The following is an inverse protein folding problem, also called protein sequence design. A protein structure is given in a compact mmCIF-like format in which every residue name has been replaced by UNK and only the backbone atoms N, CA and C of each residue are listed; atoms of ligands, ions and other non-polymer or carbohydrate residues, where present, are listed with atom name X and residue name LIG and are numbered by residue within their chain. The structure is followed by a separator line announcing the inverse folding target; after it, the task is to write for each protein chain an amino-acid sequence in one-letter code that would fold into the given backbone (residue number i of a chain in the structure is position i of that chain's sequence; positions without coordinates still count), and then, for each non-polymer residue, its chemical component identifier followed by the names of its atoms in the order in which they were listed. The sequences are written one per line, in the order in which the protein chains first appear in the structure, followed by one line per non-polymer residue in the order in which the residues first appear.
data_IF_754191869308
#
_entry.id   IF_754191869308
#
_cell.length_a   1.000
_cell.length_b   1.000
_cell.length_c   1.000
_cell.angle_alpha   90.00
_cell.angle_beta   90.00
_cell.angle_gamma   90.00
#
_symmetry.space_group_name_H-M   'P 1'
#
loop_
_entity.id
_entity.type
_entity.pdbx_description
1 polymer ?
#
# COMPACT_ATOMS: atom_id res chain seq x y z
N UNK A 1 3.96 -6.38 -7.54
CA UNK A 1 3.50 -5.93 -5.52
C UNK A 1 2.09 -5.08 -5.67
N UNK A 2 1.75 -4.74 -4.97
CA UNK A 2 0.38 -4.61 -4.73
C UNK A 2 0.20 -3.25 -3.62
N UNK A 3 -0.17 -2.29 -3.96
CA UNK A 3 -0.45 -0.98 -3.24
C UNK A 3 -2.29 -0.79 -2.62
N UNK A 4 -2.13 -1.15 -1.84
CA UNK A 4 -3.80 -1.14 -1.62
C UNK A 4 -3.95 0.33 -0.69
N UNK A 5 -5.01 1.38 -1.22
CA UNK A 5 -5.51 2.00 -0.94
C UNK A 5 -7.31 2.53 -1.08
N UNK A 6 -7.52 3.61 0.16
CA UNK A 6 -8.59 3.78 -0.13
C UNK A 6 -8.97 5.11 -0.51
N UNK A 7 -10.62 5.21 -0.99
CA UNK A 7 -10.77 6.60 -1.50
C UNK A 7 -11.06 7.64 -0.02
N UNK A 8 -10.52 8.83 -0.83
CA UNK A 8 -10.59 10.24 0.17
C UNK A 8 -9.87 9.99 1.14
N UNK A 9 -9.04 9.32 1.79
CA UNK A 9 -8.11 9.07 2.66
C UNK A 9 -6.77 9.84 2.95
N UNK A 10 -6.29 11.06 3.75
CA UNK A 10 -5.07 11.36 3.14
C UNK A 10 -3.92 10.79 3.31
N UNK A 11 -3.93 9.66 4.54
CA UNK A 11 -3.10 8.85 4.92
C UNK A 11 -2.22 8.16 3.65
N UNK A 12 -2.92 8.19 2.31
CA UNK A 12 -2.55 7.76 1.21
C UNK A 12 -1.74 8.22 0.27
N UNK A 13 -1.67 9.97 0.49
CA UNK A 13 -1.09 10.75 -0.06
C UNK A 13 0.86 10.58 -0.16
N UNK A 14 1.03 10.02 1.32
CA UNK A 14 2.92 10.04 1.00
C UNK A 14 3.17 8.75 0.16
N UNK A 15 2.38 7.61 0.23
CA UNK A 15 2.94 6.38 -0.18
C UNK A 15 2.71 6.55 -1.78
N UNK A 16 1.54 6.85 -2.13
CA UNK A 16 0.87 7.36 -3.57
C UNK A 16 1.81 8.09 -4.36
N UNK A 17 2.81 9.26 -3.29
CA UNK A 17 3.34 10.08 -4.26
C UNK A 17 4.97 9.24 -4.07
N UNK A 18 5.18 8.89 -3.25
CA UNK A 18 6.44 8.06 -3.19
C UNK A 18 6.69 6.67 -4.27
N UNK A 19 5.42 6.00 -4.42
CA UNK A 19 5.22 5.32 -5.65
C UNK A 19 5.33 5.81 -6.59
N UNK A 20 4.62 7.01 -7.26
CA UNK A 20 4.99 7.79 -8.54
C UNK A 20 6.28 8.42 -8.38
N UNK A 21 6.86 8.93 -7.30
CA UNK A 21 8.79 9.09 -7.78
C UNK A 21 9.36 7.91 -8.09
N UNK A 22 8.92 6.71 -7.42
CA UNK A 22 9.51 5.51 -8.18
C UNK A 22 9.65 4.71 -9.57
N UNK A 23 8.66 5.84 -10.42
CA UNK A 23 8.51 5.29 -11.54
C UNK A 23 7.37 4.05 -12.11
N UNK A 24 6.55 3.64 -11.10
CA UNK A 24 5.44 2.15 -11.29
C UNK A 24 6.16 1.53 -11.73
N UNK A 25 7.25 0.95 -11.88
CA UNK A 25 7.07 0.13 -12.57
C UNK A 25 7.14 -1.61 -12.08
N UNK A 26 6.15 -2.34 -12.04
CA UNK A 26 5.84 -3.43 -11.56
C UNK A 26 4.68 -3.05 -10.24
N UNK A 27 4.31 -2.26 -9.87
CA UNK A 27 3.33 -2.01 -9.08
C UNK A 27 1.70 -1.95 -9.59
N UNK A 28 1.13 -2.51 -8.77
CA UNK A 28 -0.52 -2.33 -9.21
C UNK A 28 -0.83 -1.15 -7.85
N UNK A 29 -1.71 -0.28 -8.38
CA UNK A 29 -2.55 0.45 -7.11
C UNK A 29 -3.70 -0.29 -7.18
N UNK A 30 -4.25 -0.31 -6.37
CA UNK A 30 -5.77 -0.91 -5.75
C UNK A 30 -6.29 -0.24 -5.06
N UNK A 31 -7.42 0.48 -5.27
CA UNK A 31 -8.48 1.51 -4.52
C UNK A 31 -9.08 0.22 -3.56
N UNK A 32 -9.53 0.23 -2.35
CA UNK A 32 -10.49 -0.36 -1.98
C UNK A 32 -10.90 -0.26 -1.20
N UNK A 33 -12.70 -0.74 -0.64
CA UNK A 33 -13.40 -0.13 0.68
C UNK A 33 -13.04 0.37 1.83
N UNK A 34 -13.49 1.07 2.73
CA UNK A 34 -12.71 0.96 3.80
C UNK A 34 -12.88 -0.06 4.76
N UNK A 35 -13.96 -0.72 4.59
CA UNK A 35 -14.13 -1.89 5.47
C UNK A 35 -13.25 -3.45 4.70
N UNK A 36 -12.84 -3.56 3.71
CA UNK A 36 -12.15 -4.22 3.16
C UNK A 36 -11.02 -4.97 3.50
N UNK A 37 -10.98 -5.95 4.18
CA UNK A 37 -10.08 -6.65 4.76
C UNK A 37 -8.74 -7.14 3.19
N UNK A 38 -7.69 -6.17 2.89
CA UNK A 38 -6.40 -6.29 2.38
C UNK A 38 -5.36 -7.12 3.27
N UNK A 39 -4.99 -7.32 4.07
CA UNK A 39 -4.02 -7.95 5.01
C UNK A 39 -4.94 -8.99 5.85
N UNK A 40 -4.54 -9.92 5.53
CA UNK A 40 -5.57 -11.47 5.79
C UNK A 40 -5.50 -11.77 7.58
N UNK A 41 -4.38 -11.07 8.09
CA UNK A 41 -3.85 -11.65 9.49
C UNK A 41 -4.42 -10.39 10.51
N UNK A 42 -4.60 -9.56 9.77
CA UNK A 42 -4.99 -8.53 10.81
C UNK A 42 -6.88 -8.40 11.26
N UNK A 43 -6.96 -8.16 12.56
CA UNK A 43 -8.70 -8.41 12.79
C UNK A 43 -8.88 -6.96 12.44
N UNK A 44 -8.74 -5.86 12.25
CA UNK A 44 -9.21 -4.70 11.66
C UNK A 44 -8.55 -4.26 10.47
N UNK A 45 -9.72 -3.81 8.61
CA UNK A 45 -9.18 -3.06 8.22
C UNK A 45 -7.96 -2.60 8.16
N UNK A 46 -6.76 -2.12 7.23
CA UNK A 46 -6.27 -1.34 7.61
C UNK A 46 -5.43 -0.96 6.16
N UNK A 47 -5.52 0.40 5.82
CA UNK A 47 -4.87 0.65 4.46
C UNK A 47 -4.14 2.55 4.79
N UNK A 48 -2.91 2.53 4.09
CA UNK A 48 -2.37 1.94 3.06
C UNK A 48 -1.93 0.71 3.03
N UNK A 49 -1.56 -0.37 2.43
CA UNK A 49 -1.14 -1.55 2.79
C UNK A 49 -0.36 -1.64 1.40
N UNK A 50 0.85 -2.37 1.24
CA UNK A 50 1.61 -2.95 0.39
C UNK A 50 1.50 -4.00 0.91
N UNK A 51 1.35 -5.12 -0.52
CA UNK A 51 1.69 -6.17 -0.21
C UNK A 51 3.25 -6.74 -1.26
N UNK A 52 4.19 -7.72 -0.95
CA UNK A 52 5.04 -7.53 -1.77
C UNK A 52 4.90 -8.97 -2.26
N UNK A 53 5.91 -9.03 -3.33
CA UNK A 53 5.66 -10.34 -4.22
C UNK A 53 5.99 -11.76 -3.58
N UNK A 54 6.38 -11.40 -2.28
CA UNK A 54 6.72 -12.68 -1.67
C UNK A 54 5.43 -12.66 -0.75
N UNK A 55 4.56 -12.34 -0.65
CA UNK A 55 3.24 -12.53 0.06
C UNK A 55 2.89 -11.74 1.48
N UNK A 56 4.22 -11.03 2.24
CA UNK A 56 4.58 -10.33 3.09
C UNK A 56 3.71 -8.72 2.75
N UNK A 57 3.35 -8.17 3.81
CA UNK A 57 2.54 -6.91 4.27
C UNK A 57 3.28 -6.20 4.98
N UNK A 58 3.72 -4.74 4.26
CA UNK A 58 3.74 -3.38 4.91
C UNK A 58 2.34 -2.49 5.41
N UNK A 59 1.80 -2.12 6.57
CA UNK A 59 1.00 -1.55 6.61
C UNK A 59 0.96 -0.03 6.99
N UNK A 60 1.88 0.78 7.52
CA UNK A 60 2.69 1.51 8.14
C UNK A 60 3.47 2.23 6.83
N UNK A 61 2.31 3.61 6.67
CA UNK A 61 3.49 4.81 5.82
C UNK A 61 4.50 5.26 5.22
N UNK A 62 5.49 5.57 6.68
CA UNK A 62 6.68 5.22 6.95
C UNK A 62 7.73 3.92 6.33
N UNK A 63 7.33 2.93 6.77
CA UNK A 63 7.47 1.65 6.31
C UNK A 63 7.58 1.09 4.62
N UNK A 64 6.41 2.00 4.15
CA UNK A 64 5.87 1.64 3.04
C UNK A 64 6.57 2.68 1.66
N UNK A 65 6.72 4.18 2.50
CA UNK A 65 7.58 4.94 1.90
C UNK A 65 9.16 5.04 1.77
N UNK A 66 9.67 3.86 3.10
CA UNK A 66 10.85 3.95 3.10
C UNK A 66 11.59 2.34 1.74
N UNK A 67 10.72 1.81 1.77
CA UNK A 67 10.73 0.18 0.91
C UNK A 67 11.84 0.58 -0.30
N UNK A 68 12.54 0.00 -0.46
CA UNK A 68 13.82 -0.20 -1.57
C UNK A 68 13.62 -0.94 -2.22
N UNK A 69 12.70 -2.13 -2.46
CA UNK A 69 12.14 -2.49 -3.17
C UNK A 69 11.97 -2.63 -4.36
N UNK A 70 11.66 -2.33 -5.87
CA UNK A 70 11.25 -1.89 -6.38
C UNK A 70 9.60 -1.71 -6.37
N UNK A 71 9.20 -0.84 -6.75
CA UNK A 71 7.60 -0.73 -6.65
C UNK A 71 6.80 -0.98 -7.63
#
# INVERSE_FOLDING_TARGET
MRLFVSEGAPGNLPVLAAAGRAGHTGLQVCTVGPDERVVPFLSRPRVPALELDGGGFLFSTNAICRTRSPW
#
